data_IF_847369622532
#
_entry.id   IF_847369622532
#
_cell.length_a   1.000
_cell.length_b   1.000
_cell.length_c   1.000
_cell.angle_alpha   90.00
_cell.angle_beta   90.00
_cell.angle_gamma   90.00
#
_symmetry.space_group_name_H-M   'P 1'
#
loop_
_entity.id
_entity.type
_entity.pdbx_description
1 polymer ?
#
# COMPACT_ATOMS: atom_id res chain seq x y z
N UNK A 1 -11.12 -6.85 -24.27
CA UNK A 1 -11.52 -5.72 -23.43
C UNK A 1 -11.66 -6.25 -22.16
N UNK A 2 -12.42 -7.25 -21.89
CA UNK A 2 -12.11 -7.36 -20.40
C UNK A 2 -10.90 -7.55 -19.74
N UNK A 3 -9.84 -8.15 -20.36
CA UNK A 3 -8.37 -8.10 -19.99
C UNK A 3 -7.51 -6.81 -19.76
N UNK A 4 -7.55 -5.65 -20.91
CA UNK A 4 -7.44 -4.56 -20.80
C UNK A 4 -8.16 -3.27 -19.51
N UNK A 5 -9.58 -3.82 -19.59
CA UNK A 5 -10.37 -3.25 -18.47
C UNK A 5 -9.51 -3.42 -17.12
N UNK A 6 -9.28 -5.04 -16.78
CA UNK A 6 -8.97 -5.34 -15.63
C UNK A 6 -7.53 -5.02 -15.51
N UNK A 7 -6.54 -4.89 -16.32
CA UNK A 7 -4.64 -4.29 -16.38
C UNK A 7 -5.34 -2.91 -15.91
N UNK A 8 -5.91 -2.33 -15.85
CA UNK A 8 -6.13 -0.62 -15.95
C UNK A 8 -6.64 -0.83 -14.46
N UNK A 9 -7.37 -1.70 -14.41
CA UNK A 9 -7.86 -1.36 -12.91
C UNK A 9 -7.17 -1.88 -12.12
N UNK A 10 -6.61 -3.01 -12.21
CA UNK A 10 -5.14 -3.05 -11.28
C UNK A 10 -4.07 -2.31 -11.36
N UNK A 11 -3.74 -1.84 -12.05
CA UNK A 11 -2.91 -0.42 -11.91
C UNK A 11 -2.98 0.71 -11.53
N UNK A 12 -4.02 1.17 -12.19
CA UNK A 12 -4.69 2.71 -11.57
C UNK A 12 -5.72 2.68 -10.17
N UNK A 13 -6.17 1.38 -9.75
CA UNK A 13 -7.08 1.16 -9.17
C UNK A 13 -6.37 1.31 -7.57
N UNK A 14 -5.37 0.95 -7.10
CA UNK A 14 -4.73 0.62 -6.14
C UNK A 14 -3.92 2.12 -6.08
N UNK A 15 -3.39 2.83 -7.12
CA UNK A 15 -2.50 3.79 -6.56
C UNK A 15 -3.84 4.80 -6.53
N UNK A 16 -4.76 4.99 -6.64
CA UNK A 16 -5.87 5.90 -6.09
C UNK A 16 -6.44 5.62 -4.54
N UNK A 17 -6.79 4.11 -4.28
CA UNK A 17 -6.88 3.63 -3.67
C UNK A 17 -6.17 3.86 -2.58
N UNK A 18 -5.31 3.52 -2.60
CA UNK A 18 -3.49 4.04 -1.50
C UNK A 18 -3.60 5.41 -0.94
N UNK A 19 -3.69 6.40 -2.41
CA UNK A 19 -3.77 7.74 -1.69
C UNK A 19 -4.95 8.39 -0.94
N UNK A 20 -6.17 7.94 -1.03
CA UNK A 20 -7.35 7.57 -0.23
C UNK A 20 -6.97 7.30 0.88
N UNK A 21 -6.34 6.19 1.04
CA UNK A 21 -6.11 5.50 2.58
C UNK A 21 -5.06 6.16 3.29
N UNK A 22 -4.04 6.76 2.45
CA UNK A 22 -2.76 7.23 3.34
C UNK A 22 -3.11 8.70 3.75
N UNK A 23 -4.43 9.74 3.15
CA UNK A 23 -4.79 10.37 3.67
C UNK A 23 -5.66 10.39 4.75
N UNK A 24 -6.67 9.27 4.31
CA UNK A 24 -7.41 9.24 5.77
C UNK A 24 -6.37 8.46 6.45
N UNK A 25 -5.58 7.50 6.28
CA UNK A 25 -5.23 6.98 7.57
C UNK A 25 -4.03 7.95 8.32
N UNK A 26 -3.56 8.63 7.30
CA UNK A 26 -2.57 9.74 8.28
C UNK A 26 -3.30 10.63 9.36
N UNK A 27 -4.49 11.49 8.59
CA UNK A 27 -5.24 12.48 9.25
C UNK A 27 -6.26 11.68 10.55
N UNK A 28 -6.50 10.38 10.48
CA UNK A 28 -7.47 10.40 11.62
C UNK A 28 -7.20 9.39 12.22
N UNK A 29 -5.75 8.22 12.15
CA UNK A 29 -5.27 7.20 12.59
C UNK A 29 -3.83 8.08 13.38
N UNK A 30 -3.21 8.35 12.65
CA UNK A 30 -1.67 9.11 12.92
C UNK A 30 -1.17 10.22 13.52
N UNK A 31 -2.47 11.42 12.93
CA UNK A 31 -2.46 12.36 14.05
C UNK A 31 -3.59 12.31 14.88
N UNK A 32 -3.95 11.18 15.07
CA UNK A 32 -5.02 10.63 16.53
C UNK A 32 -4.72 9.97 17.53
N UNK A 33 -4.79 8.58 17.25
CA UNK A 33 -4.72 7.38 18.36
C UNK A 33 -3.49 7.47 18.03
N UNK A 34 -2.53 7.15 17.42
CA UNK A 34 -1.32 7.14 16.67
C UNK A 34 -0.46 7.79 16.74
N UNK A 35 -0.37 8.75 17.46
CA UNK A 35 0.30 10.26 17.57
C UNK A 35 1.71 9.64 18.15
N UNK A 36 1.60 8.95 19.55
CA UNK A 36 2.87 8.19 19.92
C UNK A 36 3.91 7.91 18.61
N UNK A 37 3.39 7.28 18.06
CA UNK A 37 4.28 6.16 16.71
C UNK A 37 4.93 7.61 15.63
N UNK A 38 3.88 8.35 15.32
CA UNK A 38 3.95 9.15 14.49
C UNK A 38 4.69 10.58 14.93
N UNK A 39 4.74 10.75 15.98
CA UNK A 39 5.24 12.24 16.75
C UNK A 39 6.90 12.46 15.90
N UNK A 40 7.33 11.65 16.09
CA UNK A 40 9.10 11.76 15.52
C UNK A 40 9.15 12.13 14.27
N UNK A 41 8.33 12.37 13.10
CA UNK A 41 8.52 11.95 11.65
C UNK A 41 7.94 13.96 11.49
N UNK A 42 7.54 14.10 12.58
CA UNK A 42 6.90 15.76 13.07
C UNK A 42 8.49 16.38 13.73
N UNK A 43 9.75 15.83 14.17
CA UNK A 43 10.86 16.45 14.55
C UNK A 43 11.97 15.99 13.77
N UNK A 44 13.08 16.67 14.09
CA UNK A 44 14.33 16.42 13.32
C UNK A 44 14.89 15.20 13.53
N UNK A 45 15.19 14.38 12.58
CA UNK A 45 15.36 13.29 12.74
C UNK A 45 16.56 12.69 13.61
N UNK A 46 16.45 11.98 14.64
CA UNK A 46 17.45 11.24 15.50
C UNK A 46 18.10 9.69 14.79
N UNK A 47 19.05 10.13 13.75
CA UNK A 47 19.79 8.19 13.72
C UNK A 47 18.96 7.78 12.20
N UNK A 48 18.89 6.51 11.83
CA UNK A 48 18.58 5.67 11.11
C UNK A 48 16.75 5.22 11.03
N UNK A 49 16.77 5.34 12.22
CA UNK A 49 15.10 4.47 12.54
C UNK A 49 14.65 5.58 12.81
N UNK A 50 13.48 5.43 12.50
CA UNK A 50 12.16 5.39 13.75
C UNK A 50 10.56 5.26 13.92
N UNK A 51 9.93 5.28 15.51
CA UNK A 51 9.14 4.58 15.70
C UNK A 51 7.94 4.66 14.39
N UNK A 52 8.07 5.83 14.02
CA UNK A 52 7.23 6.06 12.73
C UNK A 52 7.15 4.66 11.60
N UNK A 53 8.57 4.29 11.23
CA UNK A 53 9.05 2.93 10.58
C UNK A 53 7.84 2.41 10.44
N UNK A 54 7.30 1.89 11.42
CA UNK A 54 6.27 0.48 11.72
C UNK A 54 5.38 0.75 10.89
N UNK A 55 4.58 2.13 10.09
CA UNK A 55 3.90 2.41 9.63
C UNK A 55 4.12 1.99 8.12
N UNK A 56 4.98 2.40 7.97
CA UNK A 56 5.74 1.55 6.32
C UNK A 56 5.91 -0.16 6.49
N UNK A 57 6.01 -1.08 7.55
CA UNK A 57 6.23 -2.11 7.43
C UNK A 57 5.08 -2.85 7.47
N UNK A 58 3.84 -1.81 8.35
CA UNK A 58 2.50 -1.89 8.25
C UNK A 58 1.49 -2.10 7.12
N UNK A 59 2.00 -1.28 5.97
CA UNK A 59 1.24 -0.88 5.09
C UNK A 59 1.78 -1.99 4.07
N UNK A 60 3.12 -2.04 3.76
CA UNK A 60 3.96 -2.21 3.11
C UNK A 60 3.98 -4.43 2.86
N UNK A 61 4.02 -4.79 3.94
CA UNK A 61 3.68 -6.38 4.51
C UNK A 61 2.43 -6.82 3.24
N UNK A 62 1.28 -6.30 3.79
CA UNK A 62 -0.20 -6.20 3.01
C UNK A 62 0.35 -6.04 1.60
N UNK A 63 0.76 -5.38 0.99
CA UNK A 63 0.58 -4.80 -0.60
C UNK A 63 1.61 -5.63 -0.80
N UNK A 64 2.91 -6.88 -0.05
CA UNK A 64 3.82 -7.70 -0.58
C UNK A 64 3.17 -8.71 -0.72
N UNK A 65 2.35 -9.23 0.34
CA UNK A 65 1.66 -10.41 0.49
C UNK A 65 1.06 -10.61 -0.71
N UNK A 66 0.11 -9.75 -1.39
CA UNK A 66 -0.69 -9.87 -2.61
C UNK A 66 0.04 -10.30 -3.65
N UNK A 67 1.57 -10.13 -3.74
CA UNK A 67 2.24 -10.56 -5.01
C UNK A 67 2.24 -12.16 -5.29
N UNK A 68 2.26 -12.98 -4.12
CA UNK A 68 2.23 -14.40 -4.75
C UNK A 68 0.93 -14.61 -5.17
N UNK A 69 -0.08 -14.49 -4.67
CA UNK A 69 -1.48 -14.82 -5.14
C UNK A 69 -1.95 -14.54 -6.52
N UNK A 70 -0.70 -13.65 -7.51
CA UNK A 70 -1.16 -13.46 -8.45
C UNK A 70 -0.50 -14.28 -9.80
N UNK A 71 0.69 -15.23 -9.11
CA UNK A 71 1.50 -15.73 -10.20
C UNK A 71 1.09 -17.21 -10.11
N UNK A 72 0.15 -17.57 -9.49
CA UNK A 72 -0.09 -19.19 -9.24
C UNK A 72 -1.37 -19.92 -9.58
N UNK A 73 -2.13 -18.71 -10.42
CA UNK A 73 -3.74 -19.02 -11.14
C UNK A 73 -3.78 -19.74 -12.43
N UNK A 74 -3.08 -20.56 -13.00
CA UNK A 74 -3.37 -20.84 -14.18
C UNK A 74 -5.28 -20.70 -15.00
N UNK A 75 -5.50 -19.44 -15.47
CA UNK A 75 -6.67 -18.45 -16.05
C UNK A 75 -6.54 -17.11 -16.14
N UNK A 76 -7.68 -16.53 -16.22
CA UNK A 76 -7.92 -14.64 -16.25
C UNK A 76 -6.78 -13.96 -15.20
N UNK A 77 -5.73 -14.75 -14.88
CA UNK A 77 -5.11 -13.90 -13.61
C UNK A 77 -4.00 -13.97 -13.72
N UNK A 78 -3.12 -14.43 -14.73
CA UNK A 78 -2.10 -13.65 -15.04
C UNK A 78 -1.78 -13.52 -16.21
N UNK A 79 -2.89 -13.41 -16.78
CA UNK A 79 -2.94 -11.98 -18.14
C UNK A 79 -3.00 -10.89 -17.59
N UNK A 80 -4.20 -10.65 -16.55
CA UNK A 80 -4.26 -9.43 -15.56
C UNK A 80 -2.65 -9.08 -15.34
N UNK A 81 -2.27 -10.09 -14.57
CA UNK A 81 -0.78 -9.65 -13.80
C UNK A 81 0.61 -9.56 -14.72
N UNK A 82 0.61 -10.11 -15.94
CA UNK A 82 2.07 -10.03 -16.91
C UNK A 82 1.50 -9.44 -18.23
N UNK A 83 0.17 -9.28 -18.34
CA UNK A 83 -0.38 -8.98 -19.82
C UNK A 83 -0.11 -10.08 -20.62
N UNK A 84 -1.12 -9.73 -21.65
CA UNK A 84 -1.10 -11.03 -22.89
C UNK A 84 -0.05 -10.38 -23.72
#
# INVERSE_FOLDING_TARGET
>A
MTEMAGTFALSVGPAVGMEFWARWAHRALWHASLWHMHESHHRPREGPFELNDVFAIINAVPAIALFPSASSSRGLLPGLCFGA
#
